data_IF_043291403972
#
_entry.id   IF_043291403972
#
_cell.length_a   1.000
_cell.length_b   1.000
_cell.length_c   1.000
_cell.angle_alpha   90.00
_cell.angle_beta   90.00
_cell.angle_gamma   90.00
#
_symmetry.space_group_name_H-M   'P 1'
#
loop_
_entity.id
_entity.type
_entity.pdbx_description
1 polymer ?
#
# COMPACT_ATOMS: atom_id res chain seq x y z
N UNK A 1 -4.56 5.76 8.09
CA UNK A 1 -3.58 5.97 7.08
C UNK A 1 -2.94 7.85 7.06
N UNK A 2 -1.89 8.08 6.51
CA UNK A 2 -1.89 9.87 6.19
C UNK A 2 -3.62 10.23 5.21
N UNK A 3 -3.92 11.26 5.61
CA UNK A 3 -5.06 11.85 4.97
C UNK A 3 -4.89 12.81 3.75
N UNK A 4 -2.90 12.55 3.54
CA UNK A 4 -2.64 13.58 2.21
C UNK A 4 -2.26 12.02 0.56
N UNK A 5 -2.76 10.87 1.41
CA UNK A 5 -2.63 10.35 0.11
C UNK A 5 -4.22 10.21 -0.60
N UNK A 6 -3.96 10.64 -2.25
CA UNK A 6 -5.51 10.75 -2.84
C UNK A 6 -4.89 10.06 -4.23
N UNK A 7 -6.68 10.06 -4.93
CA UNK A 7 -6.89 9.82 -5.84
C UNK A 7 -6.02 7.93 -6.30
N UNK A 8 -6.73 7.11 -5.73
CA UNK A 8 -6.27 5.31 -5.80
C UNK A 8 -7.09 5.16 -7.62
N UNK A 9 -6.31 4.05 -8.25
CA UNK A 9 -7.01 4.00 -9.37
C UNK A 9 -6.56 2.57 -9.03
N UNK A 10 -7.48 1.85 -9.09
CA UNK A 10 -7.14 0.50 -8.96
C UNK A 10 -7.35 -0.43 -10.26
N UNK A 11 -6.20 -1.14 -10.80
CA UNK A 11 -5.87 -1.55 -11.57
C UNK A 11 -6.90 -2.86 -11.90
N UNK A 12 -7.31 -3.54 -13.23
CA UNK A 12 -7.64 -4.48 -13.54
C UNK A 12 -6.88 -5.80 -13.52
N UNK A 13 -8.25 -6.62 -12.98
CA UNK A 13 -7.33 -8.11 -12.48
C UNK A 13 -6.54 -8.83 -14.03
N UNK A 14 -5.75 -8.15 -13.78
CA UNK A 14 -4.50 -8.83 -14.87
C UNK A 14 -3.55 -10.08 -14.63
N UNK A 15 -4.22 -11.11 -15.48
CA UNK A 15 -3.87 -12.55 -15.65
C UNK A 15 -2.05 -12.80 -15.41
N UNK A 16 -1.79 -11.54 -16.05
CA UNK A 16 0.55 -11.00 -15.80
C UNK A 16 0.85 -10.63 -14.99
N UNK A 17 -0.64 -10.44 -13.55
CA UNK A 17 0.37 -9.75 -12.08
C UNK A 17 0.54 -8.65 -12.22
N UNK A 18 0.24 -7.26 -12.97
CA UNK A 18 0.29 -6.21 -12.91
C UNK A 18 0.14 -5.51 -11.69
N UNK A 19 0.29 -4.29 -11.72
CA UNK A 19 0.20 -3.45 -10.52
C UNK A 19 -1.30 -3.48 -9.70
N UNK A 20 -1.32 -3.55 -8.28
CA UNK A 20 -3.00 -3.55 -7.69
C UNK A 20 -3.58 -2.11 -7.88
N UNK A 21 -2.92 -1.23 -7.58
CA UNK A 21 -3.50 0.56 -7.78
C UNK A 21 -2.07 1.41 -8.14
N UNK A 22 -2.54 2.28 -8.97
CA UNK A 22 -1.80 3.52 -8.69
C UNK A 22 -2.42 4.38 -7.63
N UNK A 23 -1.45 5.45 -7.27
CA UNK A 23 -1.90 6.51 -6.41
C UNK A 23 -0.94 7.30 -6.14
N UNK A 24 -1.97 8.66 -5.57
CA UNK A 24 -1.07 10.07 -5.62
C UNK A 24 -0.85 10.41 -3.70
N UNK A 25 0.30 11.53 -3.42
CA UNK A 25 0.68 11.75 -1.96
C UNK A 25 1.05 13.12 -2.40
N UNK A 26 0.26 14.13 -1.64
CA UNK A 26 0.16 15.27 -1.77
C UNK A 26 0.88 15.71 -0.73
N UNK A 27 2.08 16.44 -0.89
CA UNK A 27 2.92 17.53 0.23
C UNK A 27 2.40 18.75 0.04
N UNK A 28 1.81 19.71 1.26
CA UNK A 28 1.23 20.96 0.99
C UNK A 28 1.57 21.39 2.67
N UNK A 29 1.67 23.02 2.70
CA UNK A 29 1.99 23.49 3.78
C UNK A 29 0.63 24.25 4.34
N UNK A 30 -0.47 23.97 4.06
CA UNK A 30 -1.53 24.81 4.33
C UNK A 30 -1.71 26.01 3.97
N UNK A 31 -0.54 26.75 3.07
CA UNK A 31 -1.05 27.72 2.55
C UNK A 31 -1.81 27.83 1.45
N UNK A 32 -2.63 28.59 0.83
CA UNK A 32 -3.71 28.94 -0.03
C UNK A 32 -2.50 29.26 -1.72
N UNK A 33 -1.37 30.28 -1.04
CA UNK A 33 -0.44 30.75 -2.10
C UNK A 33 0.48 29.52 -3.30
N UNK A 34 0.40 28.43 -2.67
CA UNK A 34 1.56 27.22 -3.08
C UNK A 34 0.49 26.13 -3.94
N UNK A 35 0.77 25.69 -4.87
CA UNK A 35 0.35 24.43 -5.38
C UNK A 35 1.26 23.47 -4.72
N UNK A 36 -0.06 22.24 -4.57
CA UNK A 36 0.88 21.13 -3.58
C UNK A 36 1.70 20.34 -4.96
N UNK A 37 2.57 19.75 -3.88
CA UNK A 37 3.55 18.82 -4.31
C UNK A 37 2.91 17.91 -4.91
N UNK A 38 2.70 17.04 -6.15
CA UNK A 38 2.49 15.62 -5.93
C UNK A 38 3.40 14.82 -6.45
N UNK A 39 3.22 13.65 -5.86
CA UNK A 39 4.04 12.29 -5.99
C UNK A 39 3.29 11.37 -6.29
N UNK A 40 3.47 10.68 -7.24
CA UNK A 40 2.98 9.35 -7.73
C UNK A 40 3.66 8.22 -6.77
N UNK A 41 2.31 7.34 -6.98
CA UNK A 41 3.04 6.49 -6.08
C UNK A 41 2.22 4.52 -6.45
N UNK A 42 2.73 3.74 -6.41
CA UNK A 42 2.26 2.56 -7.34
C UNK A 42 2.30 1.36 -5.56
N UNK A 43 0.82 0.63 -6.04
CA UNK A 43 0.64 0.18 -4.70
C UNK A 43 0.77 -1.50 -5.30
N UNK A 44 1.29 -2.11 -4.21
CA UNK A 44 1.53 -4.03 -4.34
C UNK A 44 0.45 -4.00 -3.29
N UNK A 45 -0.64 -5.40 -3.34
CA UNK A 45 -1.25 -6.30 -1.87
C UNK A 45 -0.74 -7.72 -2.46
N UNK A 46 -0.50 -8.06 -0.75
CA UNK A 46 -0.43 -9.79 -0.91
C UNK A 46 -1.20 -10.03 0.43
N UNK A 47 -2.09 -10.53 0.46
CA UNK A 47 -3.78 -11.42 1.32
C UNK A 47 -3.09 -12.50 1.36
N UNK A 48 -1.58 -12.76 2.62
CA UNK A 48 -1.14 -13.77 2.61
C UNK A 48 -1.23 -14.31 4.22
N UNK A 49 -1.25 -15.64 4.55
CA UNK A 49 -1.31 -16.07 5.90
C UNK A 49 -0.15 -15.70 6.62
N UNK A 50 -0.16 -15.48 7.63
CA UNK A 50 1.21 -15.36 9.24
C UNK A 50 2.15 -15.87 8.53
N UNK A 51 2.01 -17.52 8.49
CA UNK A 51 3.35 -18.15 7.63
C UNK A 51 4.20 -17.83 6.90
N UNK A 52 3.70 -16.80 6.14
CA UNK A 52 4.28 -16.91 4.86
C UNK A 52 4.69 -15.40 4.58
N UNK A 53 5.74 -14.76 4.48
CA UNK A 53 6.35 -14.02 3.76
C UNK A 53 6.40 -13.04 2.49
N UNK A 54 6.55 -12.23 2.49
CA UNK A 54 6.14 -11.12 1.33
C UNK A 54 8.21 -11.81 1.15
N UNK A 55 8.69 -12.46 -0.24
CA UNK A 55 9.90 -12.70 -0.11
C UNK A 55 11.10 -11.70 -1.22
N UNK A 56 12.15 -11.64 -1.66
CA UNK A 56 12.49 -10.95 -2.48
C UNK A 56 12.02 -10.73 -4.25
N UNK A 57 11.48 -11.94 -4.39
CA UNK A 57 11.09 -11.71 -5.95
C UNK A 57 9.67 -10.91 -5.68
N UNK A 58 8.97 -10.68 -4.92
CA UNK A 58 7.69 -10.11 -4.52
C UNK A 58 8.39 -8.29 -4.43
N UNK A 59 8.92 -7.90 -3.72
CA UNK A 59 9.64 -7.03 -3.89
C UNK A 59 10.41 -6.53 -4.86
N UNK A 60 11.35 -7.05 -5.41
CA UNK A 60 11.79 -6.76 -7.12
C UNK A 60 11.23 -5.91 -7.80
N UNK A 61 10.02 -7.31 -8.32
CA UNK A 61 8.86 -6.94 -8.89
C UNK A 61 8.08 -5.36 -8.67
N UNK A 62 7.36 -4.99 -7.17
CA UNK A 62 7.23 -3.59 -7.07
C UNK A 62 8.18 -2.77 -7.65
N UNK A 63 10.26 -2.86 -6.88
CA UNK A 63 11.15 -1.90 -7.15
C UNK A 63 11.02 -1.82 -8.47
N UNK A 64 10.37 -2.64 -9.68
CA UNK A 64 11.13 -2.70 -11.07
C UNK A 64 10.03 -1.57 -11.79
N UNK A 65 8.98 -1.87 -10.67
CA UNK A 65 7.68 -0.80 -11.16
C UNK A 65 7.66 0.77 -10.90
N UNK A 66 8.34 0.83 -9.72
CA UNK A 66 8.62 2.74 -9.69
C UNK A 66 9.19 3.06 -10.68
N UNK A 67 8.72 4.04 -10.67
CA UNK A 67 9.34 5.29 -11.86
C UNK A 67 10.37 6.17 -11.55
N UNK A 68 10.56 7.12 -12.20
CA UNK A 68 11.66 8.14 -11.61
C UNK A 68 10.42 9.22 -10.86
N UNK A 69 11.48 9.26 -9.71
CA UNK A 69 10.45 10.29 -8.62
C UNK A 69 9.30 9.62 -8.16
N UNK A 70 8.75 8.46 -8.32
CA UNK A 70 7.61 7.85 -7.76
C UNK A 70 8.16 6.63 -6.59
N UNK A 71 7.10 6.26 -5.65
CA UNK A 71 7.46 5.57 -4.74
C UNK A 71 6.45 4.28 -4.64
N UNK A 72 6.97 3.11 -3.79
CA UNK A 72 6.69 1.85 -3.88
C UNK A 72 5.30 1.90 -2.47
N UNK A 73 4.01 1.30 -2.69
CA UNK A 73 3.49 0.71 -1.45
C UNK A 73 3.20 -0.50 -1.11
N UNK A 74 4.16 -1.89 -0.49
CA UNK A 74 3.48 -2.70 0.03
C UNK A 74 2.13 -3.22 1.01
N UNK A 75 1.59 -3.08 0.58
CA UNK A 75 0.36 -3.51 1.40
C UNK A 75 0.50 -5.09 1.60
N UNK A 76 0.64 -5.88 2.93
CA UNK A 76 0.41 -7.78 3.13
C UNK A 76 -0.25 -7.73 4.42
N UNK A 77 -1.17 -8.93 4.33
CA UNK A 77 -2.01 -9.25 6.20
C UNK A 77 -0.85 -9.81 6.75
N UNK A 78 0.76 -10.34 6.14
CA UNK A 78 1.72 -11.22 6.80
C UNK A 78 2.48 -10.17 7.17
N UNK A 79 4.22 -10.58 7.00
CA UNK A 79 5.63 -9.90 7.16
C UNK A 79 6.25 -9.85 6.03
N UNK A 80 6.98 -9.03 6.01
CA UNK A 80 8.20 -9.09 5.31
C UNK A 80 9.52 -9.64 5.45
N UNK A 81 10.17 -10.78 4.69
CA UNK A 81 10.93 -11.32 5.42
C UNK A 81 12.40 -10.84 5.56
N UNK A 82 13.00 -10.93 6.14
CA UNK A 82 14.45 -10.40 6.56
C UNK A 82 15.00 -9.78 5.59
N UNK A 83 15.49 -10.96 4.72
CA UNK A 83 16.29 -10.67 3.20
C UNK A 83 16.21 -9.28 2.80
N UNK A 84 14.46 -9.30 2.01
CA UNK A 84 13.90 -8.65 1.04
C UNK A 84 13.72 -7.03 2.13
N UNK A 85 13.15 -7.06 3.29
CA UNK A 85 13.39 -5.69 4.25
C UNK A 85 15.31 -5.37 4.50
N UNK A 86 16.33 -5.95 4.37
CA UNK A 86 17.19 -5.27 3.98
C UNK A 86 17.40 -4.64 3.26
N UNK A 87 17.42 -5.77 1.97
CA UNK A 87 17.34 -5.08 0.86
C UNK A 87 16.87 -3.79 0.22
N UNK A 88 15.38 -3.20 0.78
CA UNK A 88 15.11 -2.09 0.48
C UNK A 88 15.35 -1.33 1.43
N UNK A 89 16.07 -1.55 2.18
CA UNK A 89 16.74 -0.39 3.28
C UNK A 89 18.24 -0.33 2.56
N UNK A 90 18.78 -1.08 2.53
CA UNK A 90 20.05 -0.57 2.54
C UNK A 90 20.48 0.03 1.16
N UNK A 91 19.41 -0.91 -0.46
CA UNK A 91 19.55 -0.09 -1.72
C UNK A 91 18.94 1.39 -2.00
N UNK A 92 18.02 1.81 -0.33
CA UNK A 92 17.36 3.03 -0.40
C UNK A 92 15.75 3.17 -1.48
N UNK A 93 15.28 2.08 -1.62
CA UNK A 93 14.86 2.01 -2.58
C UNK A 93 13.33 3.06 -1.59
N UNK A 94 12.49 3.77 -2.23
CA UNK A 94 11.49 4.34 -1.62
C UNK A 94 9.87 3.51 -1.67
N UNK A 95 9.96 2.76 -0.48
CA UNK A 95 8.81 2.15 0.02
C UNK A 95 8.33 2.09 1.13
N UNK A 96 7.05 2.42 0.94
CA UNK A 96 6.09 2.44 2.16
C UNK A 96 5.75 0.75 2.77
N UNK A 97 6.18 0.12 3.51
CA UNK A 97 5.82 -1.32 4.05
C UNK A 97 4.75 -0.76 5.10
N UNK A 98 3.62 -1.56 4.53
CA UNK A 98 2.38 -2.30 5.31
C UNK A 98 2.20 -3.25 6.07
N UNK A 99 2.41 -3.88 7.21
CA UNK A 99 2.19 -5.11 7.44
C UNK A 99 0.91 -5.53 8.23
N UNK A 100 1.00 -6.39 8.85
CA UNK A 100 -0.30 -7.41 9.48
C UNK A 100 -0.51 -6.91 10.84
N UNK A 101 0.58 -5.92 11.40
CA UNK A 101 0.47 -5.18 12.75
C UNK A 101 -0.17 -3.96 12.80
N UNK A 102 0.73 -3.12 11.03
CA UNK A 102 0.10 -2.01 10.89
C UNK A 102 -1.04 -1.81 10.68
N UNK A 103 -1.81 -2.53 9.60
CA UNK A 103 -3.16 -2.87 9.65
C UNK A 103 -4.18 -3.01 10.76
N UNK A 104 -3.61 -4.25 11.56
CA UNK A 104 -4.50 -4.32 12.77
C UNK A 104 -4.47 -2.73 13.90
N UNK A 105 -3.34 -2.20 13.27
CA UNK A 105 -3.22 -0.96 14.37
C UNK A 105 -4.09 0.16 13.78
N UNK A 106 -4.28 0.43 12.65
CA UNK A 106 -5.05 1.39 11.63
C UNK A 106 -6.39 1.00 12.13
N UNK A 107 -7.04 -0.29 11.93
CA UNK A 107 -8.64 -1.16 12.07
C UNK A 107 -8.84 -0.32 13.59
N UNK A 108 -7.83 -0.78 14.50
CA UNK A 108 -8.43 -0.30 15.72
C UNK A 108 -8.36 0.94 16.15
N UNK A 109 -7.78 1.96 15.28
CA UNK A 109 -7.54 3.41 15.36
C UNK A 109 -8.91 3.90 14.91
N UNK A 110 -9.55 3.63 13.63
CA UNK A 110 -10.89 3.30 13.14
C UNK A 110 -11.64 2.32 13.76
N UNK A 111 -11.51 2.21 14.72
CA UNK A 111 -13.14 1.70 15.72
C UNK A 111 -13.10 0.44 15.04
N UNK A 112 -12.85 -0.07 13.95
CA UNK A 112 -12.56 -1.76 13.40
C UNK A 112 -11.96 -2.54 13.86
N UNK A 113 -12.95 -3.54 14.75
CA UNK A 113 -12.67 -5.02 16.09
C UNK A 113 -12.66 -5.87 15.49
N UNK A 114 -12.30 -7.44 15.81
CA UNK A 114 -12.92 -8.31 15.24
C UNK A 114 -14.47 -8.45 15.12
N UNK A 115 -15.32 -8.22 16.16
CA UNK A 115 -16.61 -7.99 16.04
C UNK A 115 -17.41 -7.49 14.91
N UNK A 116 -17.05 -6.37 14.42
CA UNK A 116 -17.36 -5.94 13.35
C UNK A 116 -16.53 -5.32 11.85
N UNK A 117 -15.61 -6.10 12.06
CA UNK A 117 -14.85 -6.32 10.49
C UNK A 117 -15.38 -6.85 9.64
N UNK A 118 -16.08 -7.97 9.60
CA UNK A 118 -17.55 -8.38 8.57
C UNK A 118 -18.00 -7.63 8.08
N UNK A 119 -18.87 -7.04 8.80
CA UNK A 119 -19.84 -5.91 8.58
C UNK A 119 -19.46 -4.26 7.30
N UNK A 120 -18.30 -3.73 8.33
CA UNK A 120 -17.11 -3.15 7.57
C UNK A 120 -17.11 -3.54 5.98
N UNK A 121 -16.00 -5.04 5.91
CA UNK A 121 -15.75 -5.27 4.54
C UNK A 121 -16.71 -5.36 3.42
N UNK A 122 -18.05 -5.61 4.27
CA UNK A 122 -19.33 -5.78 3.54
C UNK A 122 -19.75 -4.45 2.84
N UNK A 123 -19.47 -3.44 3.32
CA UNK A 123 -19.64 -2.12 2.98
C UNK A 123 -18.67 -1.70 2.26
N UNK A 124 -16.94 -1.98 2.11
CA UNK A 124 -16.36 -1.96 1.42
C UNK A 124 -16.40 -2.79 0.09
N UNK A 125 -17.26 -3.88 -0.22
CA UNK A 125 -17.81 -4.85 -1.04
C UNK A 125 -19.07 -3.72 -1.62
N UNK A 126 -19.89 -3.22 -1.55
CA UNK A 126 -20.96 -2.53 -1.94
C UNK A 126 -20.47 -1.52 -2.40
N UNK A 127 -19.17 -0.90 -2.07
CA UNK A 127 -19.02 0.54 -2.53
C UNK A 127 -18.22 0.43 -4.11
N UNK A 128 -17.55 -0.87 -4.32
CA UNK A 128 -17.10 -1.77 -5.27
C UNK A 128 -17.28 -1.23 -6.70
N UNK A 129 -17.72 -0.71 -7.51
CA UNK A 129 -18.77 -0.53 -8.45
C UNK A 129 -17.97 -1.00 -9.77
N UNK A 130 -16.99 -2.71 -9.78
CA UNK A 130 -16.34 -2.91 -10.53
C UNK A 130 -17.15 -4.27 -10.71
#
# INVERSE_FOLDING_TARGET
MDSNFINFELTRPWRDGGRDAYGKYQIFTGGKANYPLIIDCSLEAKCYSSNTGVNVRNMSRLISRIKYRQFGILVTTSYVNSQAYSEVIEDGHPILIVTASYIAAILRINSITSDNIENWLRTIDQNDKR
#
